data_IF_089057704281
#
_entry.id   IF_089057704281
#
_cell.length_a   1.000
_cell.length_b   1.000
_cell.length_c   1.000
_cell.angle_alpha   90.00
_cell.angle_beta   90.00
_cell.angle_gamma   90.00
#
_symmetry.space_group_name_H-M   'P 1'
#
loop_
_entity.id
_entity.type
_entity.pdbx_description
1 polymer ?
#
# COMPACT_ATOMS: atom_id res chain seq x y z
N UNK A 1 -14.64 -10.89 8.26
CA UNK A 1 -13.21 -10.24 8.63
C UNK A 1 -13.21 -9.38 7.37
N UNK A 2 -12.99 -7.87 7.48
CA UNK A 2 -13.12 -6.80 6.47
C UNK A 2 -12.06 -7.33 5.35
N UNK A 3 -12.52 -7.36 4.21
CA UNK A 3 -12.18 -7.77 2.72
C UNK A 3 -11.00 -6.43 2.30
N UNK A 4 -10.98 -5.36 3.11
CA UNK A 4 -10.20 -4.46 2.71
C UNK A 4 -9.10 -4.68 3.41
N UNK A 5 -9.04 -5.23 4.74
CA UNK A 5 -7.94 -5.56 5.33
C UNK A 5 -6.93 -6.74 4.84
N UNK A 6 -7.84 -7.66 4.09
CA UNK A 6 -7.55 -8.60 3.42
C UNK A 6 -6.76 -8.38 2.40
N UNK A 7 -6.92 -7.01 1.26
CA UNK A 7 -6.68 -6.50 -0.12
C UNK A 7 -5.42 -6.04 0.69
N UNK A 8 -5.11 -5.18 1.89
CA UNK A 8 -4.02 -4.40 2.36
C UNK A 8 -3.03 -5.40 2.91
N UNK A 9 -3.41 -6.68 3.39
CA UNK A 9 -2.70 -7.53 3.69
C UNK A 9 -2.10 -8.59 2.89
N UNK A 10 -2.76 -8.43 1.60
CA UNK A 10 -2.10 -9.23 0.14
C UNK A 10 -0.71 -8.04 -0.43
N UNK A 11 -1.23 -6.75 -0.24
CA UNK A 11 0.01 -5.79 -0.65
C UNK A 11 0.79 -5.59 -0.13
N UNK A 12 1.12 -5.70 1.24
CA UNK A 12 2.09 -6.08 2.35
C UNK A 12 2.68 -7.16 2.13
N UNK A 13 2.19 -8.24 1.81
CA UNK A 13 2.89 -10.02 1.87
C UNK A 13 3.51 -9.70 0.23
N UNK A 14 2.99 -9.04 -0.51
CA UNK A 14 3.90 -8.98 -1.82
C UNK A 14 5.05 -8.27 -1.57
N UNK A 15 4.75 -6.87 -1.03
CA UNK A 15 5.99 -6.22 -0.84
C UNK A 15 6.77 -6.58 0.37
N UNK A 16 6.55 -7.41 1.14
CA UNK A 16 7.58 -8.43 1.72
C UNK A 16 8.34 -9.80 1.41
N UNK A 17 7.68 -10.25 -0.22
CA UNK A 17 8.29 -11.13 -0.59
C UNK A 17 8.78 -10.99 -1.65
N UNK A 18 8.75 -9.72 -1.96
CA UNK A 18 9.74 -8.79 -3.26
C UNK A 18 11.37 -8.39 -2.39
N UNK A 19 11.62 -7.99 -1.19
CA UNK A 19 12.28 -7.96 0.05
C UNK A 19 12.95 -8.48 -0.08
N UNK A 20 12.17 -10.19 0.80
CA UNK A 20 13.00 -11.43 0.83
C UNK A 20 13.54 -11.85 -0.47
N UNK A 21 13.21 -12.01 -1.61
CA UNK A 21 13.95 -12.04 -3.01
C UNK A 21 14.93 -11.57 -3.15
N UNK A 22 14.98 -9.99 -3.03
CA UNK A 22 16.52 -9.08 -2.76
C UNK A 22 17.80 -9.46 -2.04
N UNK A 23 17.12 -10.15 -0.42
CA UNK A 23 17.85 -10.08 0.09
C UNK A 23 18.70 -11.54 0.15
N UNK A 24 17.70 -12.81 -0.71
CA UNK A 24 18.42 -14.09 -1.02
C UNK A 24 19.73 -13.50 -1.95
N UNK A 25 19.16 -12.51 -3.13
CA UNK A 25 20.22 -12.35 -4.10
C UNK A 25 21.27 -11.47 -3.83
N UNK A 26 21.05 -10.61 -3.05
CA UNK A 26 22.47 -10.09 -1.98
C UNK A 26 22.87 -11.01 -0.80
N UNK A 27 22.63 -11.96 -0.29
CA UNK A 27 22.81 -12.73 0.34
C UNK A 27 23.71 -14.42 -0.50
N UNK A 28 23.19 -14.00 -1.77
CA UNK A 28 24.08 -15.17 -2.71
C UNK A 28 25.50 -14.40 -2.86
N UNK A 29 25.37 -13.03 -3.10
CA UNK A 29 26.24 -12.43 -4.25
C UNK A 29 27.26 -12.26 -3.07
N UNK A 30 27.02 -12.35 -1.52
CA UNK A 30 28.29 -12.06 -0.38
C UNK A 30 28.87 -13.03 0.02
N UNK A 31 27.92 -14.31 -0.29
CA UNK A 31 28.52 -16.02 -0.21
C UNK A 31 29.39 -15.98 -1.42
N UNK A 32 28.87 -16.07 -2.52
CA UNK A 32 29.68 -15.87 -3.83
C UNK A 32 31.37 -15.16 -3.72
N UNK A 33 31.29 -14.22 -3.17
CA UNK A 33 32.79 -12.69 -3.31
C UNK A 33 33.25 -13.65 -1.87
N UNK A 34 32.92 -14.48 -0.70
CA UNK A 34 33.37 -14.95 0.33
C UNK A 34 34.39 -16.01 -0.21
N UNK A 35 33.86 -16.74 -0.89
CA UNK A 35 34.31 -18.26 -1.81
C UNK A 35 35.57 -17.66 -2.48
N UNK A 36 35.29 -16.57 -3.19
CA UNK A 36 36.08 -15.92 -4.39
C UNK A 36 37.54 -15.91 -3.64
N UNK A 37 37.58 -15.28 -2.81
CA UNK A 37 38.21 -15.31 -1.99
C UNK A 37 40.11 -15.94 -1.56
N UNK A 38 39.21 -17.19 -1.54
CA UNK A 38 39.81 -18.28 -1.03
C UNK A 38 39.96 -19.35 -2.45
N UNK A 39 38.55 -19.18 -3.41
CA UNK A 39 39.39 -19.58 -4.49
C UNK A 39 38.74 -19.20 -5.84
N UNK A 40 39.74 -18.74 -6.21
CA UNK A 40 38.84 -17.53 -7.65
C UNK A 40 38.01 -18.19 -8.92
N UNK A 41 38.73 -19.49 -8.75
CA UNK A 41 38.23 -20.16 -9.91
C UNK A 41 36.59 -21.62 -9.41
N UNK A 42 36.51 -20.73 -8.34
CA UNK A 42 35.00 -21.76 -8.39
C UNK A 42 33.89 -21.37 -8.76
N UNK A 43 33.19 -22.90 -9.17
CA UNK A 43 32.14 -22.33 -10.08
C UNK A 43 30.87 -21.95 -8.99
N UNK A 44 29.79 -21.33 -9.70
CA UNK A 44 28.86 -21.42 -8.92
C UNK A 44 27.63 -22.48 -8.15
N UNK A 45 28.13 -24.13 -9.02
CA UNK A 45 27.73 -25.11 -8.34
C UNK A 45 29.00 -25.95 -6.74
N UNK A 46 30.02 -25.23 -7.22
CA UNK A 46 30.66 -25.99 -6.16
C UNK A 46 30.59 -24.96 -5.22
N UNK A 47 30.24 -23.79 -5.05
CA UNK A 47 29.78 -22.82 -4.08
C UNK A 47 28.98 -23.09 -3.74
N UNK A 48 27.30 -23.77 -4.10
CA UNK A 48 26.30 -24.22 -3.90
C UNK A 48 26.39 -25.34 -2.57
N UNK A 49 27.52 -26.36 -3.21
CA UNK A 49 27.80 -27.59 -2.57
C UNK A 49 28.69 -27.24 -1.40
N UNK A 50 29.40 -26.26 -1.15
CA UNK A 50 30.08 -25.88 -0.36
C UNK A 50 29.12 -24.96 0.76
N UNK A 51 28.04 -24.56 0.51
CA UNK A 51 27.22 -24.10 1.02
C UNK A 51 26.35 -25.35 2.41
N UNK A 52 25.37 -25.78 0.72
CA UNK A 52 24.61 -27.27 1.52
C UNK A 52 25.76 -28.32 2.19
N UNK A 53 27.15 -28.69 1.84
CA UNK A 53 27.48 -29.63 2.77
C UNK A 53 27.54 -29.62 4.22
N UNK A 54 26.50 -30.11 4.90
CA UNK A 54 26.41 -30.81 6.38
C UNK A 54 27.87 -30.32 6.98
N UNK A 55 28.99 -30.83 6.81
CA UNK A 55 30.53 -30.88 7.86
C UNK A 55 30.96 -30.03 7.44
N UNK A 56 30.97 -28.82 8.64
CA UNK A 56 32.00 -27.62 8.44
C UNK A 56 33.23 -27.98 8.65
N UNK A 57 33.54 -29.08 8.89
CA UNK A 57 34.88 -29.68 8.81
C UNK A 57 35.67 -30.48 7.84
N UNK A 58 34.78 -30.67 6.88
CA UNK A 58 35.05 -31.41 5.61
C UNK A 58 35.85 -30.72 4.84
N UNK A 59 35.56 -29.30 4.16
CA UNK A 59 36.10 -28.61 3.29
C UNK A 59 37.48 -27.21 4.47
N UNK A 60 37.33 -27.48 5.38
CA UNK A 60 38.24 -27.36 6.18
C UNK A 60 39.54 -27.52 6.32
N UNK A 61 39.41 -29.09 6.24
CA UNK A 61 40.68 -29.77 5.93
C UNK A 61 41.40 -29.85 4.60
N UNK A 62 40.63 -29.67 3.80
CA UNK A 62 41.44 -29.29 2.34
C UNK A 62 41.74 -27.80 1.58
N UNK A 63 41.16 -26.97 2.97
CA UNK A 63 41.99 -25.42 2.78
C UNK A 63 42.72 -25.39 3.69
N UNK A 64 42.93 -25.64 5.19
CA UNK A 64 44.30 -25.67 6.29
C UNK A 64 45.28 -26.78 5.23
N UNK A 65 45.05 -27.87 4.55
CA UNK A 65 46.58 -28.22 4.16
C UNK A 65 46.80 -27.10 3.46
N UNK A 66 46.55 -25.96 2.77
CA UNK A 66 47.11 -25.02 1.98
C UNK A 66 48.03 -24.03 2.42
N UNK A 67 48.29 -24.18 3.71
CA UNK A 67 49.41 -23.28 4.77
C UNK A 67 48.04 -21.45 5.00
N UNK A 68 47.02 -21.22 5.11
CA UNK A 68 46.81 -20.14 5.64
C UNK A 68 45.55 -20.55 7.20
N UNK A 69 45.55 -20.37 8.01
CA UNK A 69 44.91 -20.84 9.36
C UNK A 69 44.22 -19.75 9.43
N UNK A 70 44.17 -18.62 9.99
CA UNK A 70 42.98 -17.92 10.41
C UNK A 70 41.94 -16.94 9.38
N UNK A 71 42.43 -16.28 8.25
CA UNK A 71 41.48 -15.92 7.48
C UNK A 71 40.95 -16.66 6.78
N UNK A 72 40.66 -17.84 6.86
CA UNK A 72 40.31 -18.98 5.78
C UNK A 72 38.66 -19.02 6.47
N UNK A 73 39.36 -19.36 7.68
CA UNK A 73 38.53 -19.86 8.98
C UNK A 73 37.51 -18.82 9.29
N UNK A 74 37.33 -17.61 9.45
CA UNK A 74 36.81 -16.35 9.89
C UNK A 74 35.39 -16.21 8.34
N UNK A 75 36.29 -16.34 6.77
CA UNK A 75 35.95 -16.26 5.85
C UNK A 75 34.74 -17.37 6.03
N UNK A 76 35.08 -18.62 6.00
CA UNK A 76 33.85 -19.80 6.09
C UNK A 76 32.97 -20.04 7.13
N UNK A 77 33.35 -19.71 8.41
CA UNK A 77 32.32 -19.37 9.39
C UNK A 77 31.33 -18.05 8.94
N UNK A 78 31.61 -17.20 8.37
CA UNK A 78 30.97 -15.96 7.64
C UNK A 78 29.77 -16.17 6.88
N UNK A 79 30.43 -17.11 6.05
CA UNK A 79 29.93 -17.91 4.22
C UNK A 79 28.53 -19.01 5.38
N UNK A 80 28.95 -19.07 6.43
CA UNK A 80 28.17 -20.69 6.90
C UNK A 80 27.05 -19.95 7.48
N UNK A 81 27.41 -18.92 8.08
CA UNK A 81 26.10 -17.71 8.90
C UNK A 81 25.70 -17.35 7.90
N UNK A 82 25.77 -16.71 7.02
CA UNK A 82 25.00 -16.21 5.72
C UNK A 82 24.04 -17.26 5.32
N UNK A 83 24.43 -18.57 5.07
CA UNK A 83 23.97 -19.94 4.31
C UNK A 83 23.13 -19.91 4.95
N UNK A 84 22.68 -20.03 6.60
CA UNK A 84 21.65 -20.63 7.58
C UNK A 84 20.62 -19.33 7.73
N UNK A 85 21.05 -17.96 7.28
CA UNK A 85 20.14 -16.95 6.92
C UNK A 85 19.39 -17.44 5.79
N UNK A 86 20.16 -17.91 4.63
CA UNK A 86 19.43 -17.90 2.99
C UNK A 86 18.22 -19.40 3.65
N UNK A 87 18.70 -20.36 4.95
CA UNK A 87 18.06 -21.45 4.79
C UNK A 87 16.75 -21.10 5.64
N UNK A 88 16.62 -20.00 6.49
CA UNK A 88 15.77 -19.59 7.32
C UNK A 88 15.21 -18.71 6.51
N UNK A 89 15.18 -18.10 5.27
CA UNK A 89 14.73 -17.09 4.32
C UNK A 89 13.63 -17.96 3.41
N UNK A 90 14.19 -19.19 2.78
CA UNK A 90 13.43 -20.06 1.78
C UNK A 90 12.65 -20.57 2.84
N UNK A 91 12.66 -21.19 4.06
CA UNK A 91 11.93 -21.50 5.10
C UNK A 91 10.32 -20.78 5.44
N UNK A 92 10.80 -19.58 5.66
CA UNK A 92 9.79 -18.17 5.15
C UNK A 92 9.27 -18.06 4.03
N UNK A 93 9.87 -17.71 2.79
CA UNK A 93 8.97 -18.04 1.96
C UNK A 93 8.35 -18.67 1.32
N UNK A 94 8.24 -20.67 1.79
CA UNK A 94 7.29 -21.41 1.68
C UNK A 94 6.08 -21.37 2.74
N UNK A 95 6.33 -20.91 3.70
CA UNK A 95 5.45 -20.21 4.56
C UNK A 95 4.66 -18.96 4.18
N UNK A 96 4.89 -18.25 3.24
CA UNK A 96 4.50 -17.21 2.93
C UNK A 96 3.55 -17.46 1.60
N UNK A 97 4.14 -18.32 0.56
CA UNK A 97 3.59 -18.79 -0.33
C UNK A 97 2.15 -19.96 0.18
N UNK A 98 2.61 -20.99 1.19
CA UNK A 98 1.55 -21.32 1.31
C UNK A 98 -0.02 -20.64 1.96
N UNK A 99 0.51 -19.47 2.91
CA UNK A 99 -0.69 -18.50 3.17
C UNK A 99 -1.33 -17.46 1.78
N UNK A 100 -0.51 -17.52 0.93
CA UNK A 100 -1.13 -16.90 -0.24
C UNK A 100 -2.25 -17.73 -0.74
N UNK A 101 -1.46 -19.24 -1.02
CA UNK A 101 -2.36 -20.44 -1.58
C UNK A 101 -3.64 -20.13 -0.80
N UNK A 102 -3.81 -20.16 1.00
CA UNK A 102 -4.97 -19.91 1.46
C UNK A 102 -6.09 -19.10 1.47
N UNK A 103 -5.41 -17.44 1.20
CA UNK A 103 -6.06 -16.50 1.48
C UNK A 103 -6.48 -16.01 -0.21
N UNK A 104 -5.59 -16.57 -1.38
CA UNK A 104 -6.54 -16.88 -3.01
C UNK A 104 -7.79 -17.59 -2.47
N UNK A 105 -7.93 -18.54 -1.85
CA UNK A 105 -9.03 -19.39 -1.42
C UNK A 105 -10.04 -18.88 -0.50
N UNK A 106 -9.40 -17.95 0.22
CA UNK A 106 -10.71 -16.96 1.10
C UNK A 106 -11.11 -15.60 0.00
N UNK A 107 -10.01 -15.10 -0.64
CA UNK A 107 -10.64 -14.20 -1.17
C UNK A 107 -12.06 -14.71 -2.26
N UNK A 108 -11.67 -15.72 -3.12
CA UNK A 108 -12.47 -16.74 -3.79
C UNK A 108 -13.79 -16.56 -3.45
N UNK A 109 -13.97 -17.41 -2.22
CA UNK A 109 -14.69 -17.05 -1.84
C UNK A 109 -15.83 -16.50 -0.97
N UNK A 110 -15.07 -15.06 -1.38
CA UNK A 110 -15.28 -13.79 -0.50
C UNK A 110 -15.77 -12.65 -1.72
N UNK A 111 -15.55 -13.32 -2.91
CA UNK A 111 -16.19 -12.72 -4.15
C UNK A 111 -16.93 -11.09 -4.00
N UNK A 112 -18.15 -11.59 -3.93
CA UNK A 112 -19.53 -10.53 -3.56
C UNK A 112 -19.16 -9.94 -3.04
N UNK A 113 -18.48 -9.78 -1.85
CA UNK A 113 -18.50 -9.00 -0.87
C UNK A 113 -17.52 -7.43 -1.27
N UNK A 114 -16.79 -7.65 -1.73
CA UNK A 114 -15.37 -6.86 -2.27
C UNK A 114 -15.96 -5.88 -3.28
N UNK A 115 -16.63 -6.41 -3.90
CA UNK A 115 -17.63 -5.76 -5.49
C UNK A 115 -18.60 -4.53 -4.50
N UNK A 116 -19.41 -4.99 -3.23
CA UNK A 116 -20.04 -4.21 -2.23
C UNK A 116 -19.55 -3.12 -1.15
N UNK A 117 -18.21 -3.74 -1.48
CA UNK A 117 -17.22 -2.17 -0.30
C UNK A 117 -17.18 -1.37 -1.83
N UNK A 118 -16.51 -1.56 -2.96
CA UNK A 118 -16.34 -0.81 -4.08
C UNK A 118 -17.60 -0.14 -4.11
N UNK A 119 -18.55 -0.86 -4.65
CA UNK A 119 -19.77 0.34 -5.10
C UNK A 119 -20.60 0.76 -3.51
N UNK A 120 -20.09 0.46 -2.40
CA UNK A 120 -20.71 1.61 -1.09
C UNK A 120 -19.70 2.91 -1.15
N UNK A 121 -18.35 2.70 -1.41
CA UNK A 121 -17.16 3.93 -1.69
C UNK A 121 -17.89 4.49 -2.53
N UNK A 122 -18.18 4.01 -3.93
CA UNK A 122 -18.64 4.83 -4.99
C UNK A 122 -19.62 5.53 -4.86
N UNK A 123 -20.91 4.78 -3.94
CA UNK A 123 -22.11 5.31 -3.51
C UNK A 123 -21.98 7.04 -2.87
N UNK A 124 -20.87 6.26 -1.90
CA UNK A 124 -20.98 7.65 -0.99
C UNK A 124 -20.13 9.01 -1.62
N UNK A 125 -19.04 8.58 -2.40
CA UNK A 125 -18.30 9.35 -3.49
C UNK A 125 -19.36 10.60 -4.52
N UNK A 126 -20.57 9.41 -5.04
CA UNK A 126 -21.48 10.14 -5.58
C UNK A 126 -22.44 10.63 -4.66
N UNK A 127 -22.82 10.51 -3.84
CA UNK A 127 -24.01 11.25 -2.77
C UNK A 127 -23.16 13.06 -2.33
N UNK A 128 -22.02 12.52 -1.92
CA UNK A 128 -20.90 13.97 -1.61
C UNK A 128 -21.22 14.69 -2.82
N UNK A 129 -20.69 13.92 -4.08
CA UNK A 129 -20.81 15.04 -5.29
C UNK A 129 -22.40 15.51 -5.55
N UNK A 130 -23.20 14.75 -5.39
CA UNK A 130 -24.84 15.20 -5.65
C UNK A 130 -25.10 16.61 -4.43
N UNK A 131 -25.03 15.85 -3.47
CA UNK A 131 -24.77 17.03 -2.25
C UNK A 131 -24.13 18.39 -2.17
N UNK A 132 -22.96 18.50 -2.85
CA UNK A 132 -22.60 19.85 -3.47
C UNK A 132 -23.17 20.08 -4.22
N UNK A 133 -23.44 19.66 -5.46
CA UNK A 133 -24.08 20.45 -6.45
C UNK A 133 -25.69 21.00 -6.08
N UNK A 134 -26.60 20.06 -4.71
CA UNK A 134 -27.91 20.98 -4.36
C UNK A 134 -27.36 21.99 -3.45
N UNK A 135 -26.17 22.10 -2.82
CA UNK A 135 -25.37 23.35 -1.86
C UNK A 135 -25.45 24.48 -2.77
N UNK A 136 -24.31 23.80 -3.89
CA UNK A 136 -24.32 25.31 -4.94
C UNK A 136 -25.44 25.81 -5.51
N UNK A 137 -27.19 25.20 -5.75
CA UNK A 137 -27.69 25.00 -6.48
C UNK A 137 -28.51 26.16 -5.78
N UNK A 138 -28.81 25.52 -4.30
CA UNK A 138 -29.48 26.29 -3.02
C UNK A 138 -28.74 27.69 -2.80
N UNK A 139 -27.56 27.81 -2.45
CA UNK A 139 -26.65 29.27 -2.58
C UNK A 139 -27.12 30.10 -3.96
N UNK A 140 -26.90 29.62 -4.98
CA UNK A 140 -27.60 30.79 -6.06
C UNK A 140 -28.52 30.79 -6.35
N UNK A 141 -30.31 30.09 -5.88
CA UNK A 141 -31.15 30.49 -5.47
C UNK A 141 -31.45 31.53 -4.66
N UNK A 142 -31.11 31.39 -3.64
CA UNK A 142 -30.83 32.06 -1.96
C UNK A 142 -30.48 33.75 -2.63
N UNK A 143 -29.21 33.59 -3.39
CA UNK A 143 -29.25 34.69 -3.61
C UNK A 143 -29.86 35.35 -4.28
N UNK A 144 -30.42 34.76 -5.77
CA UNK A 144 -31.86 35.38 -6.42
C UNK A 144 -32.79 35.47 -5.87
N UNK A 145 -33.48 35.04 -4.36
CA UNK A 145 -34.87 35.05 -4.23
C UNK A 145 -34.31 36.47 -3.02
N UNK A 146 -33.28 36.76 -2.72
CA UNK A 146 -32.66 37.65 -1.43
C UNK A 146 -33.02 39.35 -2.79
N UNK A 147 -32.76 38.92 -4.10
CA UNK A 147 -32.75 39.90 -4.89
C UNK A 147 -34.58 40.66 -5.16
N UNK A 148 -35.15 39.34 -5.41
CA UNK A 148 -36.64 39.28 -5.58
C UNK A 148 -37.51 39.52 -4.76
N UNK A 149 -36.74 39.36 -3.47
CA UNK A 149 -37.66 40.06 -2.01
C UNK A 149 -37.55 41.56 -1.77
N UNK A 150 -36.44 41.71 -2.41
CA UNK A 150 -35.41 43.52 -2.07
C UNK A 150 -36.84 44.28 -3.41
N UNK A 151 -37.17 43.67 -4.91
CA UNK A 151 -37.86 44.48 -5.52
C UNK A 151 -39.21 43.56 -4.60
N UNK A 152 -39.48 43.46 -4.60
CA UNK A 152 -41.34 43.07 -3.89
C UNK A 152 -41.20 43.86 -2.51
N UNK A 153 -40.37 44.21 -1.89
CA UNK A 153 -40.41 45.40 -0.90
C UNK A 153 -40.48 46.68 -1.28
N UNK A 154 -39.30 46.93 -2.16
CA UNK A 154 -39.60 48.19 -3.12
C UNK A 154 -40.61 48.62 -3.45
N UNK A 155 -41.24 47.91 -3.85
CA UNK A 155 -42.74 48.17 -4.96
C UNK A 155 -43.61 48.14 -3.81
N UNK A 156 -44.02 47.40 -3.11
CA UNK A 156 -45.11 47.61 -1.43
C UNK A 156 -44.66 48.81 -1.08
N UNK A 157 -43.35 49.46 -0.72
CA UNK A 157 -43.16 50.25 -0.45
C UNK A 157 -43.90 52.14 -1.39
N UNK A 158 -43.59 51.77 -2.73
CA UNK A 158 -44.49 52.33 -3.61
C UNK A 158 -45.42 52.71 -3.57
N UNK A 159 -46.13 51.76 -3.34
CA UNK A 159 -48.09 51.28 -3.34
C UNK A 159 -48.26 52.46 -2.14
N UNK A 160 -48.08 52.07 -1.21
CA UNK A 160 -48.12 52.45 0.22
C UNK A 160 -48.15 53.69 0.08
N UNK A 161 -46.83 54.77 -0.45
CA UNK A 161 -47.03 56.12 -0.71
C UNK A 161 -47.51 57.03 -1.53
N UNK A 162 -47.98 56.00 -2.72
CA UNK A 162 -49.58 56.45 -3.50
C UNK A 162 -50.65 56.70 -3.23
N UNK A 163 -50.69 55.69 -1.91
CA UNK A 163 -51.88 55.94 -1.55
C UNK A 163 -51.88 56.86 -0.63
N UNK A 164 -51.23 57.11 0.43
CA UNK A 164 -51.40 57.86 1.16
C UNK A 164 -51.08 59.14 0.53
N UNK A 165 -50.94 59.86 -0.44
CA UNK A 165 -50.79 60.92 -0.98
C UNK A 165 -52.01 61.12 -1.29
N UNK A 166 -52.60 60.08 -1.96
CA UNK A 166 -54.17 59.85 -3.05
C UNK A 166 -55.06 60.46 -1.60
N UNK A 167 -54.72 60.12 -0.61
CA UNK A 167 -55.99 60.06 0.97
C UNK A 167 -55.62 61.59 1.48
N UNK A 168 -53.86 61.93 1.45
CA UNK A 168 -53.76 63.68 1.80
C UNK A 168 -54.09 64.29 1.09
N UNK A 169 -54.18 64.03 -0.16
CA UNK A 169 -54.30 65.07 -1.35
C UNK A 169 -56.35 65.18 -1.35
N UNK A 170 -56.95 64.38 -0.86
CA UNK A 170 -58.35 64.17 -0.72
C UNK A 170 -58.69 64.40 0.57
N UNK A 171 -57.93 64.64 1.75
CA UNK A 171 -58.56 65.54 2.96
C UNK A 171 -57.89 67.09 2.35
N UNK A 172 -57.37 67.51 1.70
CA UNK A 172 -56.75 69.03 1.29
C UNK A 172 -57.59 69.63 0.55
N UNK A 173 -58.67 68.73 -0.35
CA UNK A 173 -59.48 69.87 -1.17
C UNK A 173 -60.65 69.88 -0.28
#
# INVERSE_FOLDING_TARGET
>A
MSTTLTRKFMDTMKDYQKAQQRFKADMKNKVKRQVQIVKPDASEHEIDMVMRSADPGAIYRSAILQGSNDSIKEVYMNCHDKYQDVLKLEQSVAELHQMFLDLALLVEQQGEMLDQIEFQVKTASNYIDAGNKEVTKALKSQKSMRKKMCCLLFFGLVVILIAVLASGAFKST
#
